data_IF_253956560182
#
_entry.id   IF_253956560182
#
_cell.length_a   1.000
_cell.length_b   1.000
_cell.length_c   1.000
_cell.angle_alpha   90.00
_cell.angle_beta   90.00
_cell.angle_gamma   90.00
#
_symmetry.space_group_name_H-M   'P 1'
#
loop_
_entity.id
_entity.type
_entity.pdbx_description
1 polymer ?
#
# COMPACT_ATOMS: atom_id res chain seq x y z
N UNK A 1 16.99 11.39 -17.46
CA UNK A 1 16.34 10.48 -16.80
C UNK A 1 17.40 9.04 -17.11
N UNK A 2 17.37 8.34 -15.46
CA UNK A 2 18.27 7.46 -15.39
C UNK A 2 18.09 5.99 -16.29
N UNK A 3 18.43 5.89 -16.86
CA UNK A 3 18.00 4.31 -18.41
C UNK A 3 17.90 3.27 -17.19
N UNK A 4 17.37 3.48 -15.66
CA UNK A 4 17.02 2.57 -14.82
C UNK A 4 16.23 2.77 -13.42
N UNK A 5 15.43 1.90 -13.22
CA UNK A 5 14.10 2.80 -11.94
C UNK A 5 13.14 2.00 -12.49
N UNK A 6 12.02 2.60 -11.56
CA UNK A 6 10.25 1.66 -11.50
C UNK A 6 10.21 1.49 -13.08
N UNK A 7 9.76 0.66 -13.33
CA UNK A 7 8.92 -0.11 -14.29
C UNK A 7 7.54 0.82 -14.55
N UNK A 8 7.73 1.54 -15.64
CA UNK A 8 6.05 2.14 -16.26
C UNK A 8 5.01 1.52 -16.54
N UNK A 9 3.77 1.52 -16.56
CA UNK A 9 2.93 0.48 -17.19
C UNK A 9 3.36 0.49 -18.70
N UNK A 10 3.58 1.38 -19.34
CA UNK A 10 3.72 0.52 -20.91
C UNK A 10 5.11 -0.67 -21.07
N UNK A 11 6.10 -0.73 -19.89
CA UNK A 11 7.60 -2.02 -19.89
C UNK A 11 6.21 -3.19 -18.79
N UNK A 12 5.47 -2.81 -18.20
CA UNK A 12 4.84 -3.65 -17.54
C UNK A 12 4.12 -4.35 -18.92
N UNK A 13 3.52 -4.00 -19.56
CA UNK A 13 2.55 -4.56 -20.59
C UNK A 13 3.84 -5.03 -21.49
N UNK A 14 4.86 -5.02 -22.41
CA UNK A 14 5.44 -5.46 -22.62
C UNK A 14 5.85 -7.00 -21.81
N UNK A 15 6.40 -6.70 -20.92
CA UNK A 15 6.76 -7.66 -20.06
C UNK A 15 5.16 -9.02 -19.98
N UNK A 16 4.39 -8.28 -20.41
CA UNK A 16 3.28 -9.21 -20.87
C UNK A 16 2.84 -9.66 -22.18
N UNK A 17 3.14 -8.64 -23.18
CA UNK A 17 3.01 -9.45 -24.49
C UNK A 17 4.13 -10.28 -24.83
N UNK A 18 5.55 -10.50 -24.18
CA UNK A 18 6.46 -11.00 -24.53
C UNK A 18 6.66 -12.29 -23.85
N UNK A 19 5.36 -12.72 -23.29
CA UNK A 19 5.46 -14.14 -22.42
C UNK A 19 6.13 -14.08 -21.10
N UNK A 20 6.85 -12.90 -20.54
CA UNK A 20 7.12 -12.95 -19.05
C UNK A 20 6.36 -12.91 -18.09
N UNK A 21 5.19 -12.14 -18.38
CA UNK A 21 3.90 -12.15 -17.54
C UNK A 21 2.74 -12.42 -18.40
N UNK A 22 2.33 -14.02 -17.65
CA UNK A 22 0.89 -14.31 -18.64
C UNK A 22 -0.08 -14.57 -17.74
N UNK A 23 -1.46 -14.14 -17.76
CA UNK A 23 -2.65 -14.17 -17.33
C UNK A 23 -2.94 -13.31 -16.82
N UNK A 24 -1.93 -12.34 -16.75
CA UNK A 24 -2.59 -10.63 -16.10
C UNK A 24 -2.99 -10.07 -17.20
N UNK A 25 -4.22 -9.19 -17.17
CA UNK A 25 -4.70 -8.46 -18.24
C UNK A 25 -4.53 -6.92 -17.92
N UNK A 26 -4.35 -5.81 -18.67
CA UNK A 26 -4.27 -4.76 -19.02
C UNK A 26 -4.66 -3.64 -17.97
N UNK A 27 -6.02 -4.59 -17.19
CA UNK A 27 -6.80 -3.76 -16.03
C UNK A 27 -6.42 -3.97 -15.02
N UNK A 28 -4.92 -5.01 -14.58
CA UNK A 28 -4.48 -4.90 -13.67
C UNK A 28 -3.41 -4.49 -13.54
N UNK A 29 -2.78 -3.42 -14.88
CA UNK A 29 -1.77 -2.83 -14.63
C UNK A 29 -2.11 -1.06 -14.22
N UNK A 30 -1.53 -0.89 -13.41
CA UNK A 30 -1.34 0.78 -12.55
C UNK A 30 0.06 1.48 -13.47
N UNK A 31 -0.10 2.71 -13.37
CA UNK A 31 1.20 3.86 -13.56
C UNK A 31 2.75 3.15 -13.38
N UNK A 32 2.57 2.63 -12.40
CA UNK A 32 4.09 1.72 -12.02
C UNK A 32 3.94 0.62 -10.98
N UNK A 33 2.70 0.06 -11.39
CA UNK A 33 2.79 -1.27 -10.57
C UNK A 33 1.43 -2.26 -11.23
N UNK A 34 2.00 -3.84 -10.95
CA UNK A 34 0.99 -4.45 -11.04
C UNK A 34 -0.09 -5.09 -10.42
N UNK A 35 -1.68 -4.94 -10.25
CA UNK A 35 -2.13 -5.54 -9.29
C UNK A 35 -2.27 -7.06 -9.50
N UNK A 36 -2.10 -7.94 -8.25
CA UNK A 36 -2.10 -9.39 -8.31
C UNK A 36 -3.57 -9.61 -8.09
N UNK A 37 -4.53 -10.51 -8.51
CA UNK A 37 -5.48 -10.92 -8.96
C UNK A 37 -4.91 -12.27 -8.38
N UNK A 38 -6.15 -12.70 -7.44
CA UNK A 38 -6.85 -13.69 -6.78
C UNK A 38 -6.91 -14.96 -8.10
N UNK A 39 -6.45 -16.11 -7.80
CA UNK A 39 -6.35 -17.29 -8.60
C UNK A 39 -7.97 -17.88 -7.65
N UNK A 40 -8.71 -19.09 -8.57
CA UNK A 40 -9.59 -19.89 -7.51
C UNK A 40 -8.91 -21.00 -6.51
N UNK A 41 -7.77 -20.68 -6.08
CA UNK A 41 -7.10 -21.55 -5.18
C UNK A 41 -6.81 -21.22 -3.82
N UNK A 42 -7.67 -21.58 -2.46
CA UNK A 42 -7.26 -21.31 -1.63
C UNK A 42 -7.04 -22.26 -0.45
N UNK A 43 -6.61 -21.66 0.62
CA UNK A 43 -6.33 -22.81 2.08
C UNK A 43 -6.31 -22.37 3.16
N UNK A 44 -7.18 -22.41 3.65
CA UNK A 44 -7.31 -22.09 5.61
C UNK A 44 -6.16 -23.19 6.05
N UNK A 45 -5.69 -21.88 6.28
CA UNK A 45 -3.86 -22.54 7.04
C UNK A 45 -3.88 -22.32 9.00
N UNK A 46 -3.24 -23.28 9.74
CA UNK A 46 -2.60 -23.62 11.04
C UNK A 46 -2.06 -22.31 11.75
N UNK A 47 -1.21 -21.90 10.86
CA UNK A 47 0.05 -20.88 10.70
C UNK A 47 0.79 -20.31 9.89
N UNK A 48 0.87 -19.14 9.49
CA UNK A 48 1.86 -18.21 8.58
C UNK A 48 3.08 -19.02 8.48
N UNK A 49 3.50 -18.75 7.45
CA UNK A 49 4.89 -19.13 6.78
C UNK A 49 5.93 -18.58 6.15
N UNK A 50 7.14 -18.31 5.46
CA UNK A 50 8.20 -17.89 4.70
C UNK A 50 8.51 -19.14 4.38
N UNK A 51 8.67 -19.30 3.06
CA UNK A 51 9.42 -20.39 2.17
C UNK A 51 11.29 -20.27 2.54
N UNK A 52 11.82 -21.27 3.44
CA UNK A 52 13.42 -20.97 2.79
C UNK A 52 13.63 -20.68 1.31
N UNK A 53 15.22 -20.36 1.06
CA UNK A 53 15.61 -20.33 -0.30
C UNK A 53 15.45 -21.85 -0.91
N UNK A 54 15.15 -21.65 -2.20
CA UNK A 54 14.87 -22.67 -3.07
C UNK A 54 13.66 -23.44 -2.95
N UNK A 55 12.83 -23.83 -1.84
CA UNK A 55 11.44 -24.28 -1.61
C UNK A 55 10.47 -23.70 -2.61
N UNK A 56 9.50 -24.67 -2.83
CA UNK A 56 7.97 -23.71 -3.37
C UNK A 56 7.19 -23.53 -2.60
N UNK A 57 6.24 -22.58 -2.58
CA UNK A 57 4.91 -22.66 -1.56
C UNK A 57 4.25 -23.79 -1.38
N UNK A 58 4.17 -24.33 -2.80
CA UNK A 58 2.86 -25.73 -2.61
C UNK A 58 3.74 -26.60 -1.58
N UNK A 59 4.99 -26.60 -1.78
CA UNK A 59 5.38 -28.20 -1.03
C UNK A 59 5.01 -28.07 0.36
N UNK A 60 5.33 -26.51 0.69
CA UNK A 60 4.92 -26.56 2.01
C UNK A 60 3.40 -26.61 3.24
N UNK A 61 2.85 -26.75 1.61
CA UNK A 61 1.13 -26.62 2.52
C UNK A 61 0.94 -27.65 3.55
N UNK A 62 2.10 -29.28 3.29
CA UNK A 62 1.34 -30.20 4.71
C UNK A 62 1.57 -29.50 6.01
N UNK A 63 2.72 -28.58 6.01
CA UNK A 63 3.43 -28.09 7.15
C UNK A 63 2.76 -27.29 7.59
N UNK A 64 1.93 -27.11 6.94
CA UNK A 64 1.27 -25.99 7.81
C UNK A 64 -0.42 -26.24 8.02
N UNK A 65 -0.89 -27.20 8.06
CA UNK A 65 -1.64 -27.65 8.41
C UNK A 65 -3.18 -27.20 6.86
N UNK A 66 -2.52 -26.68 6.04
CA UNK A 66 -3.20 -26.23 4.63
C UNK A 66 -4.65 -26.97 4.57
N UNK A 67 -5.67 -26.72 4.80
CA UNK A 67 -6.92 -27.19 4.45
C UNK A 67 -7.77 -26.38 3.24
N UNK A 68 -8.10 -27.04 2.33
CA UNK A 68 -8.79 -26.35 0.99
C UNK A 68 -10.10 -25.78 1.73
N UNK A 69 -9.99 -23.88 0.80
CA UNK A 69 -11.02 -22.74 1.73
C UNK A 69 -11.50 -22.60 -0.19
N UNK A 70 -12.96 -22.61 0.10
CA UNK A 70 -14.05 -22.05 -1.20
C UNK A 70 -14.06 -21.05 -0.70
N UNK A 71 -14.00 -20.21 -1.74
CA UNK A 71 -14.54 -18.32 -1.58
C UNK A 71 -15.77 -17.96 -1.33
N UNK A 72 -17.15 -18.76 -1.31
CA UNK A 72 -18.48 -18.83 -1.43
C UNK A 72 -18.35 -18.77 0.68
N UNK A 73 -16.92 -18.59 1.21
CA UNK A 73 -17.47 -18.34 2.77
C UNK A 73 -16.35 -17.34 2.84
N UNK A 74 -16.70 -16.69 4.05
CA UNK A 74 -15.66 -15.57 4.14
C UNK A 74 -14.69 -15.83 5.20
N UNK A 75 -13.34 -15.20 5.27
CA UNK A 75 -12.12 -15.30 6.11
C UNK A 75 -12.47 -14.80 6.86
N UNK A 76 -11.85 -16.13 8.09
CA UNK A 76 -12.04 -15.56 9.46
C UNK A 76 -11.16 -14.80 9.94
N UNK A 77 -11.95 -14.18 11.32
CA UNK A 77 -10.70 -13.03 11.75
C UNK A 77 -10.14 -13.79 12.64
N UNK A 78 -8.67 -13.41 12.27
CA UNK A 78 -7.70 -13.60 13.03
C UNK A 78 -6.96 -15.30 12.29
N UNK A 79 -7.75 -15.78 11.40
CA UNK A 79 -7.38 -17.31 10.79
C UNK A 79 -6.69 -16.70 9.36
N UNK A 80 -5.21 -17.54 9.28
CA UNK A 80 -4.26 -17.05 8.37
C UNK A 80 -4.88 -18.17 6.70
N UNK A 81 -4.99 -17.51 5.81
CA UNK A 81 -5.18 -17.91 4.54
C UNK A 81 -4.03 -18.07 3.60
N UNK A 82 -4.11 -19.13 2.71
CA UNK A 82 -2.62 -18.72 1.63
C UNK A 82 -4.02 -18.99 0.48
N UNK A 83 -3.65 -17.95 -0.43
CA UNK A 83 -4.73 -17.72 -1.60
C UNK A 83 -3.70 -17.52 -3.34
N UNK A 84 -3.41 -18.34 -3.88
CA UNK A 84 -2.71 -18.30 -5.00
C UNK A 84 -3.10 -17.14 -5.65
N UNK A 85 -1.91 -16.33 -6.25
CA UNK A 85 -1.91 -15.51 -7.66
C UNK A 85 -2.20 -15.73 -8.66
N UNK A 86 -2.94 -15.63 -9.63
CA UNK A 86 -3.67 -15.70 -11.03
C UNK A 86 -1.74 -15.29 -11.77
N UNK A 87 -1.61 -16.26 -12.95
CA UNK A 87 -1.16 -15.81 -13.95
C UNK A 87 -0.06 -16.56 -13.75
N UNK A 88 1.15 -16.65 -14.74
CA UNK A 88 2.81 -17.58 -14.30
C UNK A 88 3.69 -16.51 -14.60
N UNK A 89 4.79 -16.06 -13.74
CA UNK A 89 6.18 -15.20 -13.58
C UNK A 89 7.09 -15.92 -14.07
N UNK A 90 7.72 -15.26 -14.84
CA UNK A 90 9.43 -15.86 -15.53
C UNK A 90 10.18 -14.39 -16.28
N UNK A 91 10.42 -13.47 -15.25
CA UNK A 91 10.93 -12.49 -15.21
C UNK A 91 12.04 -11.79 -16.06
N UNK A 92 12.35 -11.18 -16.35
CA UNK A 92 14.12 -11.08 -17.21
C UNK A 92 14.63 -10.94 -15.73
N UNK A 93 16.29 -11.31 -16.52
CA UNK A 93 17.38 -11.61 -15.39
C UNK A 93 17.56 -10.19 -14.48
N UNK A 94 17.77 -9.11 -15.17
CA UNK A 94 17.57 -7.56 -14.76
C UNK A 94 16.16 -6.84 -13.79
N UNK A 95 15.47 -7.83 -14.00
CA UNK A 95 13.87 -6.97 -13.33
C UNK A 95 13.73 -8.01 -12.16
N UNK A 96 13.49 -7.19 -10.95
CA UNK A 96 12.95 -7.54 -9.74
C UNK A 96 11.61 -7.02 -9.13
N UNK A 97 10.92 -7.17 -8.18
CA UNK A 97 9.70 -6.67 -7.79
C UNK A 97 9.53 -6.49 -6.07
N UNK A 98 8.93 -5.81 -6.00
CA UNK A 98 8.17 -5.65 -4.26
C UNK A 98 6.80 -5.28 -4.42
N UNK A 99 6.10 -6.37 -3.43
CA UNK A 99 4.76 -5.91 -3.26
C UNK A 99 4.62 -4.95 -2.19
N UNK A 100 3.07 -4.89 -1.66
CA UNK A 100 3.07 -4.09 -1.23
C UNK A 100 1.11 -4.28 -0.98
N UNK A 101 0.68 -4.16 0.06
CA UNK A 101 -0.97 -3.85 0.27
C UNK A 101 -1.68 -2.87 -0.61
N UNK A 102 -2.37 -3.45 -1.34
CA UNK A 102 -3.64 -2.04 -1.96
C UNK A 102 -4.30 -1.06 -0.92
N UNK A 103 -3.73 0.36 -0.93
CA UNK A 103 -4.46 0.94 -0.20
C UNK A 103 -6.04 0.58 0.66
N UNK A 104 -6.93 0.03 -0.62
CA UNK A 104 -8.22 -0.65 -0.03
C UNK A 104 -8.08 -1.27 0.99
N UNK A 105 -7.13 -2.45 0.93
CA UNK A 105 -6.46 -3.75 1.62
C UNK A 105 -6.16 -3.18 3.07
N UNK A 106 -5.32 -2.26 3.27
CA UNK A 106 -4.82 -1.17 4.27
C UNK A 106 -6.06 -1.19 5.35
N UNK A 107 -6.97 -0.28 4.93
CA UNK A 107 -8.09 0.34 5.26
C UNK A 107 -9.13 -0.48 5.64
N UNK A 108 -8.92 -2.01 5.69
CA UNK A 108 -10.04 -2.87 5.71
C UNK A 108 -9.50 -3.81 6.99
N UNK A 109 -8.36 -3.17 7.62
CA UNK A 109 -7.52 -4.03 8.48
C UNK A 109 -7.32 -5.39 8.07
N UNK A 110 -6.71 -5.51 6.66
CA UNK A 110 -6.86 -6.61 5.95
C UNK A 110 -5.30 -7.13 5.92
N UNK A 111 -4.37 -8.52 7.24
CA UNK A 111 -3.21 -8.67 6.77
C UNK A 111 -3.08 -9.03 5.35
N UNK A 112 -1.98 -8.85 4.63
CA UNK A 112 -1.88 -9.36 3.52
C UNK A 112 -0.14 -9.64 2.98
N UNK A 113 0.54 -10.54 2.90
CA UNK A 113 1.42 -10.43 2.63
C UNK A 113 1.88 -11.27 1.17
N UNK A 114 2.37 -10.93 -0.20
CA UNK A 114 3.00 -11.98 -0.59
C UNK A 114 4.11 -12.37 -0.69
N UNK A 115 4.11 -14.10 -0.97
CA UNK A 115 5.29 -14.88 -0.69
C UNK A 115 5.47 -15.60 -1.99
N UNK A 116 6.34 -15.78 -2.50
CA UNK A 116 6.66 -16.55 -4.02
C UNK A 116 7.61 -17.71 -3.49
N UNK A 117 7.94 -18.71 -4.48
CA UNK A 117 8.51 -19.76 -4.55
C UNK A 117 10.01 -19.18 -4.24
N UNK A 118 10.97 -20.11 -4.05
CA UNK A 118 11.95 -19.89 -3.74
C UNK A 118 12.49 -18.54 -3.16
N UNK A 119 12.20 -17.54 -2.48
CA UNK A 119 12.33 -16.59 -1.99
C UNK A 119 12.15 -16.52 -0.71
N UNK A 120 13.07 -16.33 0.51
CA UNK A 120 13.39 -16.33 2.05
C UNK A 120 12.55 -15.21 2.37
N UNK A 121 11.59 -14.14 1.79
CA UNK A 121 11.53 -12.97 1.61
C UNK A 121 9.97 -12.62 1.48
N UNK A 122 9.12 -11.82 2.99
CA UNK A 122 7.74 -11.66 2.08
C UNK A 122 7.79 -10.50 1.21
N UNK A 123 6.80 -9.96 0.08
CA UNK A 123 6.78 -9.18 -0.60
C UNK A 123 7.58 -8.77 -1.74
N UNK A 124 8.56 -10.22 -1.92
CA UNK A 124 9.91 -10.25 -3.24
C UNK A 124 9.90 -11.27 -4.16
N UNK A 125 10.25 -10.23 -5.09
CA UNK A 125 10.55 -11.46 -5.93
C UNK A 125 11.66 -11.08 -6.66
N UNK A 126 13.02 -11.79 -6.20
CA UNK A 126 14.38 -11.45 -6.31
C UNK A 126 14.84 -12.48 -6.77
N UNK A 127 16.12 -12.46 -6.97
CA UNK A 127 17.13 -13.35 -7.98
C UNK A 127 17.04 -12.91 -9.73
N UNK A 128 18.00 -13.14 -9.90
CA UNK A 128 18.18 -12.97 -11.88
C UNK A 128 17.30 -13.77 -12.16
N UNK A 129 16.15 -13.70 -13.32
CA UNK A 129 15.34 -14.13 -13.93
C UNK A 129 14.18 -15.19 -13.41
N UNK A 130 13.63 -14.30 -12.29
CA UNK A 130 13.00 -15.03 -11.28
C UNK A 130 11.40 -15.86 -11.78
N UNK A 131 11.30 -17.29 -11.85
CA UNK A 131 10.50 -17.68 -12.29
C UNK A 131 9.84 -18.88 -11.43
N UNK A 132 8.35 -19.00 -10.69
CA UNK A 132 8.12 -19.51 -10.28
C UNK A 132 6.34 -18.97 -9.79
N UNK A 133 5.75 -19.77 -8.70
CA UNK A 133 4.27 -19.29 -8.32
C UNK A 133 4.55 -17.85 -7.20
N UNK A 134 3.59 -17.57 -7.29
CA UNK A 134 3.23 -16.30 -6.18
C UNK A 134 1.99 -16.25 -5.41
N UNK A 135 1.89 -16.18 -4.30
CA UNK A 135 0.22 -16.55 -3.40
C UNK A 135 0.59 -15.34 -2.38
N UNK A 136 -0.63 -14.80 -1.70
CA UNK A 136 -0.87 -14.08 -0.88
C UNK A 136 -1.41 -14.85 0.59
N UNK A 137 -0.72 -14.57 1.68
CA UNK A 137 -1.14 -14.97 2.76
C UNK A 137 -1.76 -13.89 3.21
N UNK A 138 -2.79 -14.46 3.75
CA UNK A 138 -3.82 -13.13 4.01
C UNK A 138 -4.94 -13.63 5.10
N UNK A 139 -5.04 -12.13 6.00
CA UNK A 139 -5.98 -12.63 7.48
C UNK A 139 -6.48 -11.35 8.00
N UNK A 140 -8.01 -11.31 7.62
CA UNK A 140 -8.86 -10.44 8.80
C UNK A 140 -8.30 -10.64 9.98
N UNK A 141 -8.00 -9.05 10.49
CA UNK A 141 -7.52 -8.77 11.80
C UNK A 141 -8.77 -8.74 12.62
N UNK A 142 -9.74 -7.70 11.91
CA UNK A 142 -10.98 -7.05 12.84
C UNK A 142 -12.41 -7.47 12.60
N UNK A 143 -12.50 -7.75 11.31
CA UNK A 143 -14.03 -8.54 10.73
C UNK A 143 -13.69 -9.46 9.99
N UNK A 144 -14.76 -10.14 9.43
CA UNK A 144 -14.72 -11.13 8.56
C UNK A 144 -14.61 -10.31 7.31
N UNK A 145 -13.99 -11.22 6.13
CA UNK A 145 -13.66 -10.54 4.91
C UNK A 145 -14.38 -11.82 3.50
N UNK A 146 -14.86 -11.15 2.61
CA UNK A 146 -15.26 -12.17 1.81
C UNK A 146 -14.61 -11.52 0.54
N UNK A 147 -13.91 -13.01 -0.25
CA UNK A 147 -13.10 -12.11 -1.13
C UNK A 147 -13.54 -13.36 -2.58
N UNK A 148 -13.55 -12.79 -3.73
CA UNK A 148 -13.51 -12.84 -4.96
C UNK A 148 -12.64 -13.47 -5.90
N UNK A 149 -12.50 -14.37 -6.20
CA UNK A 149 -11.40 -14.77 -7.37
C UNK A 149 -11.19 -13.67 -8.77
N UNK A 150 -9.94 -13.06 -9.29
CA UNK A 150 -9.86 -12.11 -9.80
C UNK A 150 -9.70 -10.67 -9.03
N UNK A 151 -9.94 -10.43 -7.93
CA UNK A 151 -10.03 -9.45 -7.25
C UNK A 151 -8.23 -9.40 -6.52
N UNK A 152 -7.98 -7.53 -6.51
CA UNK A 152 -6.44 -8.41 -6.08
C UNK A 152 -6.70 -7.30 -5.00
N UNK A 153 -5.38 -7.93 -3.81
CA UNK A 153 -5.54 -7.31 -2.47
C UNK A 153 -4.01 -6.93 -2.49
N UNK A 154 -3.20 -7.33 -3.16
CA UNK A 154 -1.50 -6.59 -3.05
C UNK A 154 -1.54 -6.41 -4.32
N UNK A 155 -0.56 -5.43 -4.41
CA UNK A 155 0.30 -5.24 -5.88
C UNK A 155 1.41 -5.56 -5.82
N UNK A 156 2.50 -5.10 -7.09
CA UNK A 156 3.89 -5.74 -6.89
C UNK A 156 4.23 -4.24 -8.30
N UNK A 157 5.23 -4.00 -7.37
CA UNK A 157 6.03 -2.70 -8.36
C UNK A 157 7.16 -3.66 -9.06
N UNK A 158 7.87 -3.24 -9.95
CA UNK A 158 9.18 -4.27 -10.71
C UNK A 158 10.22 -2.54 -11.00
N UNK A 159 11.20 -3.32 -11.12
CA UNK A 159 12.33 -2.44 -11.40
C UNK A 159 13.08 -3.22 -11.98
N UNK A 160 14.27 -2.30 -12.63
CA UNK A 160 15.61 -2.84 -13.18
C UNK A 160 17.17 -2.16 -12.68
N UNK A 161 16.43 -1.38 -11.78
CA UNK A 161 17.70 -0.80 -10.96
C UNK A 161 17.01 0.42 -9.79
N UNK A 162 18.18 0.54 -8.59
CA UNK A 162 17.98 1.48 -7.51
C UNK A 162 18.14 2.57 -8.19
N UNK A 163 16.90 3.36 -8.17
CA UNK A 163 17.31 5.20 -8.70
C UNK A 163 16.50 5.94 -7.44
N UNK A 164 16.68 6.06 -6.38
CA UNK A 164 16.19 6.62 -5.40
C UNK A 164 17.16 7.87 -5.27
N UNK A 165 16.37 9.18 -5.16
CA UNK A 165 17.07 10.56 -5.14
C UNK A 165 17.84 10.86 -4.01
N UNK A 166 19.03 11.13 -4.44
CA UNK A 166 20.46 11.62 -3.97
C UNK A 166 19.52 13.22 -2.99
N UNK A 167 20.92 13.82 -2.19
CA UNK A 167 20.39 15.07 -1.38
C UNK A 167 20.10 16.42 -2.27
N UNK A 168 20.88 15.85 -3.75
CA UNK A 168 21.05 17.18 -4.84
C UNK A 168 19.63 16.47 -5.49
N UNK A 169 19.58 15.60 -5.77
CA UNK A 169 18.14 15.85 -7.07
C UNK A 169 17.36 15.60 -5.64
N UNK A 170 16.56 15.54 -4.57
CA UNK A 170 15.83 15.55 -3.60
C UNK A 170 15.59 17.36 -3.71
N UNK A 171 16.55 18.15 -3.31
CA UNK A 171 16.49 19.43 -3.53
C UNK A 171 15.62 20.14 -4.75
N UNK A 172 16.62 19.75 -5.88
CA UNK A 172 15.98 20.05 -7.38
C UNK A 172 14.80 19.82 -7.43
N UNK A 173 14.05 18.43 -7.16
CA UNK A 173 12.73 18.06 -6.94
C UNK A 173 12.04 18.97 -6.05
N UNK A 174 12.61 18.98 -4.95
CA UNK A 174 11.56 19.74 -4.14
C UNK A 174 11.54 21.27 -4.44
N UNK A 175 12.70 22.14 -5.34
CA UNK A 175 12.76 23.15 -5.51
C UNK A 175 11.65 23.59 -7.10
N UNK A 176 11.78 22.62 -8.20
CA UNK A 176 11.40 22.93 -9.05
C UNK A 176 9.51 22.24 -9.11
N UNK A 177 9.10 21.24 -9.02
CA UNK A 177 8.30 20.59 -8.39
C UNK A 177 7.13 21.09 -7.14
N UNK A 178 7.96 20.80 -6.19
CA UNK A 178 7.64 20.80 -4.66
C UNK A 178 7.54 19.28 -5.10
N UNK A 179 7.89 18.42 -3.68
CA UNK A 179 7.65 17.32 -2.95
C UNK A 179 6.28 17.45 -2.16
N UNK A 180 6.72 17.93 -1.14
CA UNK A 180 6.04 18.65 0.15
C UNK A 180 5.06 19.94 0.18
N UNK A 181 3.79 19.78 0.56
CA UNK A 181 3.18 21.61 0.99
C UNK A 181 2.78 21.04 2.17
N UNK A 182 2.56 22.30 2.98
CA UNK A 182 2.10 22.65 4.13
C UNK A 182 0.26 22.23 4.06
N UNK A 183 -0.72 22.21 4.97
CA UNK A 183 -1.72 21.77 4.90
C UNK A 183 -2.54 23.00 4.58
N UNK A 184 -2.04 23.89 4.04
CA UNK A 184 -2.34 25.14 3.62
C UNK A 184 -1.95 25.49 1.69
N UNK A 185 -1.51 24.45 1.35
CA UNK A 185 -1.21 24.15 0.09
C UNK A 185 0.14 25.13 -0.34
N UNK A 186 0.84 25.34 0.88
CA UNK A 186 2.31 26.17 0.40
C UNK A 186 3.34 25.02 0.17
N UNK A 187 4.07 25.66 -0.74
CA UNK A 187 5.07 24.64 -0.92
C UNK A 187 5.99 24.58 0.25
N UNK A 188 6.37 23.73 1.02
CA UNK A 188 7.69 23.29 1.19
C UNK A 188 9.08 23.57 0.60
N UNK A 189 10.03 23.90 1.76
CA UNK A 189 11.20 23.92 1.44
C UNK A 189 12.25 22.69 2.05
N UNK A 190 13.39 22.62 1.91
CA UNK A 190 14.34 21.82 2.56
C UNK A 190 14.42 21.41 4.36
N UNK A 191 14.62 23.01 4.20
CA UNK A 191 14.51 23.34 5.64
C UNK A 191 13.41 23.43 6.76
N UNK A 192 12.10 23.50 5.44
CA UNK A 192 10.94 23.21 6.49
C UNK A 192 10.52 21.94 6.86
N UNK A 193 11.06 20.79 6.04
CA UNK A 193 10.82 19.25 6.13
C UNK A 193 11.56 18.91 7.15
N UNK A 194 11.57 18.07 8.02
CA UNK A 194 12.22 16.87 8.72
C UNK A 194 12.80 15.59 7.75
N UNK A 195 14.20 15.30 7.80
CA UNK A 195 14.35 13.76 7.14
C UNK A 195 14.83 13.00 8.05
N UNK A 196 15.21 11.50 7.78
CA UNK A 196 15.56 10.66 8.48
C UNK A 196 16.09 9.56 7.14
N UNK A 197 17.33 9.41 6.84
CA UNK A 197 18.18 9.14 6.07
C UNK A 197 17.70 9.40 4.52
N UNK A 198 17.12 8.94 3.97
CA UNK A 198 17.01 8.97 2.20
C UNK A 198 15.34 9.75 2.29
N UNK A 199 14.65 9.61 3.26
CA UNK A 199 13.43 9.63 3.50
C UNK A 199 12.89 10.82 4.18
N UNK A 200 11.94 12.04 3.71
CA UNK A 200 10.83 12.84 4.55
C UNK A 200 10.18 12.24 5.49
N UNK A 201 10.28 12.97 6.43
CA UNK A 201 9.21 12.73 7.95
C UNK A 201 8.05 13.27 7.77
N UNK A 202 7.05 12.53 7.70
CA UNK A 202 5.37 13.03 7.91
C UNK A 202 4.75 12.57 9.04
N UNK A 203 3.80 13.90 9.82
CA UNK A 203 2.79 14.27 10.37
C UNK A 203 2.01 13.84 10.47
N UNK A 204 0.95 13.20 11.62
CA UNK A 204 -0.41 13.40 11.91
C UNK A 204 -0.82 14.31 11.64
N UNK A 205 -2.28 14.99 11.37
CA UNK A 205 -2.68 15.56 11.37
C UNK A 205 -3.57 15.27 12.83
N UNK A 206 -3.95 15.97 13.00
CA UNK A 206 -5.02 15.71 14.19
C UNK A 206 -5.76 17.28 14.86
N UNK A 207 -7.50 17.28 14.03
CA UNK A 207 -8.18 18.31 14.20
C UNK A 207 -9.28 17.93 15.23
N UNK A 208 -10.46 18.41 15.17
CA UNK A 208 -11.55 17.50 16.06
C UNK A 208 -12.40 16.38 15.56
N UNK A 209 -12.32 16.14 14.50
CA UNK A 209 -12.68 15.36 13.52
C UNK A 209 -11.33 14.83 12.89
N UNK A 210 -10.29 13.55 13.32
CA UNK A 210 -9.13 13.10 12.60
C UNK A 210 -9.07 12.06 12.09
N UNK A 211 -10.54 11.06 12.25
CA UNK A 211 -10.05 9.78 11.45
C UNK A 211 -11.43 8.93 11.52
N UNK A 212 -11.02 7.41 12.41
CA UNK A 212 -11.44 6.36 12.45
C UNK A 212 -11.03 5.49 12.84
N UNK A 213 -11.83 4.94 13.93
CA UNK A 213 -11.63 3.91 15.09
C UNK A 213 -12.27 2.87 14.98
N UNK A 214 -11.38 1.55 14.36
CA UNK A 214 -12.52 0.39 13.84
C UNK A 214 -12.77 -0.44 15.50
N UNK A 215 -14.03 -0.89 15.23
CA UNK A 215 -14.82 -1.28 16.45
C UNK A 215 -14.49 -2.78 16.77
N UNK A 216 -13.97 -3.46 15.80
CA UNK A 216 -14.80 -5.03 15.50
C UNK A 216 -15.11 -5.52 15.49
N UNK A 217 -16.00 -6.20 14.24
CA UNK A 217 -17.46 -7.01 13.98
C UNK A 217 -16.92 -8.12 13.61
N UNK A 218 -18.64 -8.85 13.56
CA UNK A 218 -18.87 -9.93 13.09
C UNK A 218 -19.61 -9.32 11.37
N UNK A 219 -20.08 -8.51 11.13
CA UNK A 219 -20.17 -8.45 9.82
C UNK A 219 -19.29 -8.40 8.76
N UNK A 220 -19.25 -9.42 7.85
CA UNK A 220 -18.54 -9.40 6.67
C UNK A 220 -18.19 -8.30 5.60
N UNK A 221 -17.34 -8.32 5.18
CA UNK A 221 -16.91 -7.16 4.47
C UNK A 221 -16.33 -7.67 3.02
N UNK A 222 -17.79 -7.93 2.22
CA UNK A 222 -17.36 -8.48 0.54
C UNK A 222 -16.31 -7.42 -0.01
N UNK A 223 -15.08 -7.76 -0.67
CA UNK A 223 -14.22 -6.61 -1.37
C UNK A 223 -14.55 -6.61 -2.57
N UNK A 224 -15.54 -7.34 -3.30
CA UNK A 224 -15.94 -6.74 -4.48
C UNK A 224 -17.05 -5.61 -4.30
N UNK A 225 -17.65 -5.31 -3.45
CA UNK A 225 -18.23 -4.15 -3.54
C UNK A 225 -17.95 -2.82 -3.25
N UNK A 226 -18.44 -1.74 -3.49
CA UNK A 226 -17.75 -0.66 -3.48
C UNK A 226 -19.05 0.63 -3.18
N UNK A 227 -18.54 0.90 -2.22
CA UNK A 227 -19.94 2.65 -1.78
C UNK A 227 -21.23 1.82 -1.11
N UNK A 228 -21.00 0.83 -0.75
CA UNK A 228 -21.92 -0.54 -0.05
C UNK A 228 -22.19 0.16 1.33
N UNK A 229 -21.14 0.21 2.00
CA UNK A 229 -21.55 -0.72 3.53
C UNK A 229 -21.89 0.58 4.53
N UNK A 230 -22.11 1.07 5.21
CA UNK A 230 -22.30 2.36 6.27
C UNK A 230 -21.22 2.28 6.83
N UNK A 231 -20.80 3.32 7.21
CA UNK A 231 -18.88 3.12 8.18
C UNK A 231 -19.52 2.92 9.51
N UNK A 232 -20.60 3.44 9.79
CA UNK A 232 -20.63 2.76 11.69
C UNK A 232 -20.74 1.61 11.96
N UNK A 233 -20.87 0.79 11.17
CA UNK A 233 -20.84 -0.75 11.03
C UNK A 233 -19.51 -1.21 11.41
N UNK A 234 -18.74 -0.81 11.12
CA UNK A 234 -17.34 -0.98 11.43
C UNK A 234 -16.61 -0.40 11.79
N UNK A 235 -16.18 0.92 11.85
CA UNK A 235 -15.77 2.02 12.08
C UNK A 235 -16.48 2.89 13.20
N UNK A 236 -16.14 3.64 14.22
CA UNK A 236 -16.57 4.99 14.67
C UNK A 236 -15.38 5.96 14.60
N UNK A 237 -16.03 7.25 14.13
CA UNK A 237 -15.42 8.92 14.17
C UNK A 237 -14.42 8.82 15.70
N UNK A 238 -13.18 9.78 15.51
CA UNK A 238 -12.73 9.64 16.59
C UNK A 238 -12.61 11.43 16.35
N UNK A 239 -13.36 11.35 17.53
CA UNK A 239 -13.41 13.02 18.21
C UNK A 239 -12.40 13.53 19.34
N UNK A 240 -11.66 14.25 18.90
CA UNK A 240 -10.33 14.63 19.95
C UNK A 240 -10.77 15.45 20.83
N UNK A 241 -10.11 15.33 22.30
CA UNK A 241 -10.76 16.45 23.29
C UNK A 241 -9.30 16.76 23.93
N UNK A 242 -9.37 17.96 23.75
CA UNK A 242 -7.89 19.21 24.17
C UNK A 242 -7.06 18.56 23.51
N UNK A 243 -6.76 19.15 22.32
CA UNK A 243 -5.57 18.97 21.62
C UNK A 243 -5.06 17.54 21.57
N UNK A 244 -5.52 16.25 22.03
CA UNK A 244 -5.10 15.02 21.94
C UNK A 244 -5.90 14.09 22.17
N UNK A 245 -5.30 12.88 21.58
CA UNK A 245 -6.08 11.13 21.62
C UNK A 245 -5.05 10.36 21.92
N UNK A 246 -5.69 9.18 22.92
CA UNK A 246 -4.83 7.77 22.80
C UNK A 246 -5.35 6.75 21.84
N UNK A 247 -4.02 6.46 21.12
CA UNK A 247 -4.27 5.02 20.56
C UNK A 247 -3.95 3.93 21.02
N UNK A 248 -5.05 3.25 21.28
CA UNK A 248 -5.18 1.62 22.30
C UNK A 248 -3.85 0.87 21.63
N UNK A 249 -3.64 -0.08 22.44
CA UNK A 249 -2.90 -1.06 21.66
C UNK A 249 -3.91 -2.31 21.64
N UNK A 250 -3.08 -2.31 19.88
CA UNK A 250 -3.71 -3.37 18.94
C UNK A 250 -5.44 -2.93 18.43
N UNK A 251 -5.38 -2.20 18.72
CA UNK A 251 -6.70 -0.71 17.92
C UNK A 251 -5.74 -0.71 17.06
N UNK A 252 -7.49 -0.47 15.76
CA UNK A 252 -6.59 0.38 14.38
C UNK A 252 -7.83 1.33 14.05
N UNK A 253 -6.37 1.81 13.44
CA UNK A 253 -7.02 3.60 13.63
C UNK A 253 -6.69 3.99 12.10
N UNK A 254 -7.83 4.78 11.29
CA UNK A 254 -7.28 5.22 9.68
C UNK A 254 -7.07 6.52 9.87
N UNK A 255 -6.43 7.48 9.95
CA UNK A 255 -5.43 8.78 10.06
C UNK A 255 -4.89 9.12 8.76
N UNK A 256 -5.00 10.55 8.84
CA UNK A 256 -3.93 11.10 7.56
C UNK A 256 -3.26 11.96 8.06
N UNK A 257 -2.12 12.44 7.08
CA UNK A 257 -1.27 13.49 7.38
C UNK A 257 -1.34 14.71 7.05
N UNK A 258 -0.41 15.34 7.91
CA UNK A 258 -0.63 16.72 7.79
C UNK A 258 0.02 17.66 6.83
N UNK A 259 1.25 16.71 6.31
CA UNK A 259 1.50 17.51 5.03
C UNK A 259 0.91 16.83 3.86
N UNK A 260 0.83 17.00 2.76
CA UNK A 260 0.41 17.03 1.39
C UNK A 260 2.21 16.60 0.55
N UNK A 261 1.19 15.40 -0.05
CA UNK A 261 2.49 14.93 -0.80
C UNK A 261 1.75 14.93 -1.98
N UNK A 262 3.10 15.49 -2.92
CA UNK A 262 3.10 15.83 -4.53
C UNK A 262 4.06 14.58 -4.90
N UNK A 263 3.49 13.61 -6.03
CA UNK A 263 4.46 12.66 -6.48
C UNK A 263 4.33 13.26 -8.14
N UNK A 264 5.44 13.86 -8.56
CA UNK A 264 5.44 14.43 -9.92
C UNK A 264 5.68 13.02 -10.91
N UNK A 265 5.17 12.76 -12.36
CA UNK A 265 5.26 12.09 -13.23
C UNK A 265 6.45 11.27 -13.50
N UNK A 266 7.40 11.91 -13.37
CA UNK A 266 9.13 11.22 -13.51
C UNK A 266 9.30 10.48 -11.99
N UNK A 267 8.61 10.86 -11.29
CA UNK A 267 8.60 9.94 -9.87
C UNK A 267 7.70 9.07 -9.57
N UNK A 268 8.19 8.25 -8.60
CA UNK A 268 6.91 7.36 -7.66
C UNK A 268 7.61 7.39 -6.53
N UNK A 269 6.39 6.86 -5.51
CA UNK A 269 7.22 7.31 -3.95
C UNK A 269 6.47 6.10 -3.24
N UNK A 270 7.21 5.60 -1.92
CA UNK A 270 6.53 4.84 -1.22
C UNK A 270 6.36 5.00 0.06
N UNK A 271 5.44 5.30 0.98
CA UNK A 271 5.36 5.23 2.09
C UNK A 271 6.42 3.96 2.96
N UNK A 272 6.89 4.68 3.92
CA UNK A 272 8.06 3.69 4.81
C UNK A 272 7.26 3.36 6.26
N UNK A 273 7.57 2.25 6.89
CA UNK A 273 7.21 2.10 8.47
C UNK A 273 8.28 3.11 9.09
N UNK A 274 7.98 4.21 9.90
CA UNK A 274 8.71 4.68 11.03
C UNK A 274 9.91 4.21 11.55
N UNK A 275 11.08 4.84 11.72
CA UNK A 275 11.87 3.86 12.62
C UNK A 275 11.73 4.12 14.12
N UNK A 276 11.65 2.28 14.94
CA UNK A 276 11.20 1.99 15.93
C UNK A 276 11.26 3.38 17.07
N UNK A 277 12.61 3.45 16.74
CA UNK A 277 13.08 4.88 17.87
C UNK A 277 12.25 6.31 17.54
N UNK A 278 11.43 6.43 16.75
CA UNK A 278 10.66 7.29 16.94
C UNK A 278 9.03 6.90 16.98
N UNK A 279 8.79 6.14 17.52
CA UNK A 279 7.29 5.75 17.44
C UNK A 279 7.26 4.25 18.02
N UNK A 280 6.36 3.52 18.84
CA UNK A 280 5.44 2.12 19.39
C UNK A 280 4.46 1.30 18.35
N UNK A 281 4.56 1.89 16.84
CA UNK A 281 3.12 1.27 16.01
C UNK A 281 3.83 1.12 15.31
N UNK A 282 2.91 0.40 14.33
CA UNK A 282 2.96 -0.18 12.66
C UNK A 282 1.70 0.70 12.10
N UNK A 283 2.65 1.49 11.13
CA UNK A 283 1.55 1.82 9.57
C UNK A 283 1.67 0.16 8.93
N UNK A 284 0.84 -0.08 9.56
CA UNK A 284 0.10 -2.12 8.74
C UNK A 284 0.84 -2.18 7.23
N UNK A 285 0.57 -0.67 6.53
CA UNK A 285 0.31 -0.57 4.75
C UNK A 285 0.91 0.49 4.43
N UNK A 286 2.86 0.41 5.11
CA UNK A 286 3.66 1.52 4.18
C UNK A 286 3.19 0.45 2.94
N UNK A 287 2.76 1.73 1.36
CA UNK A 287 2.81 1.49 -0.19
C UNK A 287 2.66 2.04 -0.41
N UNK A 288 2.60 1.93 -1.97
CA UNK A 288 3.11 1.94 -3.09
C UNK A 288 2.20 3.49 -3.46
N UNK A 289 2.80 4.95 -3.67
CA UNK A 289 2.20 6.00 -4.81
C UNK A 289 2.86 6.34 -5.99
N UNK A 290 1.39 6.27 -6.90
CA UNK A 290 1.98 5.85 -8.09
C UNK A 290 2.09 7.74 -8.62
N UNK A 291 2.75 8.12 -9.72
CA UNK A 291 3.39 8.74 -10.69
C UNK A 291 2.33 9.52 -11.00
N UNK A 292 2.11 10.95 -10.40
CA UNK A 292 1.14 11.79 -10.79
C UNK A 292 0.43 11.88 -9.42
N UNK A 293 0.39 11.44 -8.49
CA UNK A 293 -0.09 11.49 -6.99
C UNK A 293 -0.09 13.32 -6.47
N UNK A 294 -1.35 14.03 -6.78
CA UNK A 294 -1.53 15.20 -5.69
C UNK A 294 -0.84 16.00 -7.19
N UNK A 295 -0.47 15.71 -7.79
CA UNK A 295 -0.05 16.94 -9.10
C UNK A 295 -1.17 17.37 -10.10
N UNK A 296 -2.07 17.09 -10.76
CA UNK A 296 -2.89 17.39 -11.48
C UNK A 296 -2.57 17.14 -12.87
N UNK A 297 -3.68 17.42 -13.80
CA UNK A 297 -3.25 17.81 -15.52
C UNK A 297 -1.70 18.00 -15.84
N UNK A 298 -1.09 19.39 -15.18
CA UNK A 298 -0.21 19.88 -15.33
C UNK A 298 0.85 20.38 -14.05
N UNK A 299 0.64 20.00 -12.84
CA UNK A 299 1.67 20.31 -11.52
C UNK A 299 0.73 21.47 -10.83
N UNK A 300 -0.23 21.73 -11.23
CA UNK A 300 -1.18 22.81 -10.91
C UNK A 300 -2.27 22.50 -9.18
N UNK A 301 -1.97 21.35 -8.56
CA UNK A 301 -2.24 20.90 -7.59
C UNK A 301 -1.31 20.70 -5.99
N UNK A 302 -1.54 21.03 -5.45
CA UNK A 302 -0.96 21.52 -4.34
C UNK A 302 -0.76 19.78 -3.60
N UNK A 303 -0.41 19.16 -3.86
CA UNK A 303 -0.21 17.37 -3.62
C UNK A 303 -1.81 17.16 -2.69
N UNK A 304 -1.38 16.23 -1.99
CA UNK A 304 -2.88 15.78 -1.11
C UNK A 304 -2.08 14.71 -0.04
N UNK A 305 -3.01 14.78 1.05
CA UNK A 305 -2.67 14.27 2.36
C UNK A 305 -2.81 12.71 2.04
N UNK A 306 -2.05 12.11 2.46
CA UNK A 306 -2.46 10.14 2.76
C UNK A 306 -2.79 10.13 4.13
N UNK A 307 -4.02 9.26 3.77
CA UNK A 307 -4.80 8.21 4.57
C UNK A 307 -3.23 7.20 4.90
N UNK A 308 -3.37 7.10 6.68
CA UNK A 308 -2.32 6.15 7.18
C UNK A 308 -3.11 5.30 8.03
N UNK A 309 -2.67 3.62 8.03
CA UNK A 309 -3.31 2.79 8.71
C UNK A 309 -2.55 2.76 9.92
N UNK A 310 -2.79 3.04 11.25
CA UNK A 310 -1.86 2.84 12.66
C UNK A 310 -2.34 1.91 13.28
N UNK A 311 -1.45 0.57 13.54
CA UNK A 311 -1.85 -0.17 14.76
C UNK A 311 -0.81 -0.02 15.84
N UNK A 312 -1.28 0.71 16.95
CA UNK A 312 -0.32 0.64 18.31
C UNK A 312 0.54 -0.33 18.50
N UNK A 313 1.16 -0.41 18.99
CA UNK A 313 1.75 -1.79 19.92
C UNK A 313 1.76 -1.75 21.28
N UNK A 314 1.57 -0.36 22.11
CA UNK A 314 1.67 0.25 23.65
C UNK A 314 0.56 1.07 23.27
N UNK A 315 0.01 1.73 24.13
CA UNK A 315 -1.06 2.81 24.13
C UNK A 315 0.03 4.26 24.43
N UNK A 316 -0.54 4.77 23.06
CA UNK A 316 0.09 5.82 22.55
C UNK A 316 -0.94 7.06 22.60
N UNK A 317 -0.04 8.14 23.49
CA UNK A 317 -0.71 9.37 23.02
C UNK A 317 -0.56 10.31 22.11
N UNK A 318 -0.80 10.46 20.67
CA UNK A 318 -0.90 11.72 19.85
C UNK A 318 -1.19 12.67 20.00
N UNK A 319 -0.73 13.50 19.23
CA UNK A 319 -1.18 15.26 19.13
C UNK A 319 -0.88 15.74 17.25
N UNK A 320 -1.52 16.94 17.34
CA UNK A 320 -1.27 17.39 16.07
C UNK A 320 0.39 17.36 15.49
N UNK A 321 0.43 16.96 14.44
CA UNK A 321 2.45 17.38 14.34
C UNK A 321 3.19 15.58 14.90
N UNK A 322 2.54 14.96 15.28
CA UNK A 322 3.35 13.89 15.89
C UNK A 322 3.97 13.19 14.75
N UNK A 323 5.30 12.98 14.38
CA UNK A 323 5.77 12.16 13.43
C UNK A 323 5.06 11.02 13.90
N UNK A 324 4.34 10.39 12.28
CA UNK A 324 3.59 8.63 12.13
C UNK A 324 4.41 7.92 11.07
N UNK A 325 5.41 8.67 10.00
CA UNK A 325 4.94 7.67 8.68
C UNK A 325 6.82 8.64 8.36
N UNK A 326 7.20 7.88 7.20
CA UNK A 326 8.35 8.63 6.47
C UNK A 326 7.81 7.81 4.64
N UNK A 327 8.01 9.24 3.98
CA UNK A 327 7.97 8.92 2.41
C UNK A 327 9.44 8.99 2.01
N UNK A 328 9.63 8.27 0.99
CA UNK A 328 10.86 8.08 0.23
C UNK A 328 10.29 8.08 -1.79
N UNK A 329 11.41 8.92 -2.21
CA UNK A 329 11.09 9.27 -3.63
C UNK A 329 11.80 7.92 -4.35
N UNK A 330 11.72 7.56 -5.97
CA UNK A 330 12.19 7.02 -6.58
C UNK A 330 12.31 7.18 -7.67
N UNK A 331 12.84 7.31 -8.52
CA UNK A 331 12.96 7.74 -10.39
C UNK A 331 12.24 6.26 -11.04
N UNK A 332 11.25 7.16 -11.72
CA UNK A 332 10.36 6.00 -12.81
C UNK A 332 11.36 5.82 -14.22
N UNK A 333 11.68 4.75 -14.90
CA UNK A 333 12.54 4.15 -15.90
C UNK A 333 12.52 5.35 -16.98
N UNK A 334 10.62 5.48 -17.07
CA UNK A 334 10.65 6.91 -17.81
C UNK A 334 9.10 6.91 -17.67
N UNK A 335 8.33 8.41 -17.84
CA UNK A 335 7.10 9.07 -17.62
C UNK A 335 5.96 7.53 -18.07
N UNK A 336 4.84 7.00 -17.04
CA UNK A 336 3.69 6.41 -17.77
C UNK A 336 3.33 6.96 -18.39
N UNK A 337 2.72 6.49 -19.67
CA UNK A 337 1.58 6.45 -20.23
C UNK A 337 0.08 7.15 -19.77
N UNK A 338 0.33 6.67 -18.34
CA UNK A 338 -1.01 7.05 -17.78
C UNK A 338 -0.28 7.53 -16.10
N UNK A 339 -0.96 8.36 -16.11
CA UNK A 339 -0.50 9.08 -14.58
C UNK A 339 -1.68 9.28 -13.27
N UNK A 340 -1.47 9.20 -12.16
CA UNK A 340 -2.62 9.06 -11.63
C UNK A 340 -3.76 9.94 -11.51
N UNK A 341 -3.49 11.59 -11.33
CA UNK A 341 -4.62 12.39 -11.75
C UNK A 341 -4.51 11.97 -13.03
N UNK A 342 -4.18 11.77 -14.15
CA UNK A 342 -5.08 11.92 -15.29
C UNK A 342 -6.82 11.53 -15.57
N UNK A 343 -7.66 10.43 -14.43
CA UNK A 343 -8.39 10.44 -14.01
C UNK A 343 -9.04 11.41 -13.14
N UNK A 344 -10.36 11.21 -12.45
CA UNK A 344 -10.67 11.79 -11.68
C UNK A 344 -10.46 11.38 -10.22
N UNK A 345 -9.53 11.53 -9.48
CA UNK A 345 -9.37 11.08 -8.18
C UNK A 345 -10.11 10.77 -7.76
N UNK A 346 -10.26 9.47 -7.06
CA UNK A 346 -11.20 8.91 -5.49
C UNK A 346 -10.54 9.97 -4.40
N UNK A 347 -9.38 10.52 -4.37
CA UNK A 347 -8.86 10.87 -3.09
C UNK A 347 -8.87 12.24 -2.91
N UNK A 348 -9.86 13.10 -2.46
CA UNK A 348 -10.13 14.97 -2.07
C UNK A 348 -9.68 15.27 -1.01
N UNK A 349 -9.59 16.64 -1.16
CA UNK A 349 -8.65 17.32 -0.26
C UNK A 349 -9.21 17.57 0.99
N UNK A 350 -9.69 16.40 1.96
CA UNK A 350 -10.22 16.06 3.08
C UNK A 350 -9.42 15.84 3.97
N UNK A 351 -9.41 17.44 5.22
CA UNK A 351 -8.80 17.01 6.42
C UNK A 351 -9.40 15.58 6.94
N UNK A 352 -10.30 14.60 6.80
CA UNK A 352 -10.69 13.68 7.66
C UNK A 352 -10.40 12.37 7.08
N UNK A 353 -9.42 11.68 7.68
CA UNK A 353 -8.97 10.12 7.04
C UNK A 353 -10.33 9.59 5.74
N UNK A 354 -10.25 9.38 5.26
CA UNK A 354 -10.82 8.39 4.07
C UNK A 354 -10.71 7.07 4.71
N UNK A 355 -11.77 6.63 4.41
CA UNK A 355 -12.07 4.86 4.25
C UNK A 355 -12.35 4.68 2.87
N UNK A 356 -12.11 2.98 2.96
CA UNK A 356 -11.73 2.53 1.86
C UNK A 356 -12.90 2.55 0.89
N UNK A 357 -12.96 2.21 -0.36
CA UNK A 357 -13.88 2.27 -1.57
C UNK A 357 -14.99 1.78 -1.40
N UNK A 358 -15.46 0.71 -0.38
CA UNK A 358 -16.33 -0.19 0.13
C UNK A 358 -17.35 0.26 1.07
N UNK A 359 -16.79 1.45 1.69
CA UNK A 359 -17.78 2.78 2.23
C UNK A 359 -18.31 3.57 1.64
N UNK A 360 -19.70 3.99 2.34
CA UNK A 360 -20.72 4.65 1.95
C UNK A 360 -19.44 6.46 1.89
N UNK A 361 -19.78 7.65 0.95
CA UNK A 361 -19.22 8.51 1.49
C UNK A 361 -20.18 9.12 2.57
N UNK A 362 -19.51 9.83 3.60
CA UNK A 362 -20.24 10.49 4.51
C UNK A 362 -20.92 11.60 3.81
N UNK A 363 -21.68 12.23 3.48
CA UNK A 363 -22.24 13.21 2.69
C UNK A 363 -21.85 14.83 3.32
#
# INVERSE_FOLDING_TARGET
MSGIGVLPKQTLRELCTSGHITGIEENYLNPASVDLPLADEAYRLESIFLPLRGEKVRDLLPLVGATPHNFDNPLEVGVPYLIRVAGKWKLPSVVYGYANPKSSTGRNGFFCRTVADKVDMYEALIGPGWTGETWVLARPDYFPVLLTPGLAVSQMRFFDGKSFLDDLHTELAMERTGLLFSEDGKKMSLQDTRRHADSFLLTLHVGEVTGWECRGTRKILDMSRSNFYEPDDFFKPISVTNGKYILRKGGFYILTTRERIMVPPYLSAELRAIDPRLGEFRSHAAGYIDPGWGYGKNGEECGRPITLEVIPQEDMLVRDGQTVARIRYEYMKEIPEIVYDAAASNYTDQRVAQLSKHFKRAI
#
